data_IF_175049436837
#
_entry.id   IF_175049436837
#
_cell.length_a   1.000
_cell.length_b   1.000
_cell.length_c   1.000
_cell.angle_alpha   90.00
_cell.angle_beta   90.00
_cell.angle_gamma   90.00
#
_symmetry.space_group_name_H-M   'P 1'
#
loop_
_entity.id
_entity.type
_entity.pdbx_description
1 polymer ?
#
# COMPACT_ATOMS: atom_id res chain seq x y z
N UNK A 1 10.11 -30.00 14.43
CA UNK A 1 9.07 -28.99 14.47
C UNK A 1 9.12 -27.81 13.59
N UNK A 2 10.52 -26.69 13.58
CA UNK A 2 10.84 -25.79 12.65
C UNK A 2 10.89 -26.53 11.44
N UNK A 3 11.80 -27.47 11.22
CA UNK A 3 11.93 -27.78 9.75
C UNK A 3 10.50 -28.46 8.56
N UNK A 4 9.83 -28.67 9.78
CA UNK A 4 8.21 -29.11 9.47
C UNK A 4 7.19 -27.97 8.92
N UNK A 5 7.56 -27.00 9.98
CA UNK A 5 7.09 -25.45 9.42
C UNK A 5 7.68 -25.36 8.27
N UNK A 6 8.74 -25.08 7.86
CA UNK A 6 9.69 -24.81 6.65
C UNK A 6 9.20 -25.34 5.54
N UNK A 7 9.13 -26.90 5.48
CA UNK A 7 8.20 -27.42 4.16
C UNK A 7 7.07 -26.86 4.01
N UNK A 8 6.18 -26.72 5.34
CA UNK A 8 4.69 -27.03 4.85
C UNK A 8 4.69 -24.83 4.59
N UNK A 9 5.94 -23.92 4.81
CA UNK A 9 5.43 -22.91 4.23
C UNK A 9 6.31 -22.89 2.58
N UNK A 10 7.02 -24.07 2.32
CA UNK A 10 7.78 -24.12 1.07
C UNK A 10 6.71 -24.13 0.17
N UNK A 11 5.72 -25.63 1.01
CA UNK A 11 4.39 -26.36 -0.10
C UNK A 11 3.34 -24.71 -0.07
N UNK A 12 3.24 -24.05 0.75
CA UNK A 12 2.12 -23.13 0.53
C UNK A 12 2.84 -22.07 -0.59
N UNK A 13 3.80 -21.96 -0.36
CA UNK A 13 4.35 -20.99 -1.15
C UNK A 13 4.43 -21.52 -2.94
N UNK A 14 5.02 -22.42 -2.94
CA UNK A 14 4.71 -23.53 -4.37
C UNK A 14 3.46 -23.36 -4.61
N UNK A 15 2.64 -23.33 -4.00
CA UNK A 15 1.32 -23.08 -4.09
C UNK A 15 0.25 -22.06 -4.41
N UNK A 16 0.77 -21.00 -4.48
CA UNK A 16 0.84 -19.34 -4.76
C UNK A 16 1.19 -19.43 -5.83
N UNK A 17 0.72 -18.97 -7.03
CA UNK A 17 1.17 -18.32 -8.44
C UNK A 17 2.67 -17.68 -8.30
N UNK A 18 3.54 -17.71 -9.37
CA UNK A 18 4.90 -17.32 -8.88
C UNK A 18 4.13 -15.56 -9.11
N UNK A 19 3.37 -15.04 -9.48
CA UNK A 19 3.07 -14.07 -10.30
C UNK A 19 2.13 -12.84 -8.87
N UNK A 20 1.96 -13.82 -7.96
CA UNK A 20 1.12 -12.79 -7.21
C UNK A 20 1.98 -11.63 -6.79
N UNK A 21 1.41 -10.19 -6.98
CA UNK A 21 2.78 -9.46 -6.59
C UNK A 21 2.83 -9.12 -5.14
N UNK A 22 3.04 -9.41 -4.61
CA UNK A 22 3.33 -9.11 -3.00
C UNK A 22 2.62 -8.15 -2.45
N UNK A 23 2.72 -7.10 -2.99
CA UNK A 23 1.99 -5.79 -2.58
C UNK A 23 0.97 -5.89 -2.12
N UNK A 24 -0.01 -6.94 -2.63
CA UNK A 24 -1.27 -7.00 -3.38
C UNK A 24 -1.89 -7.34 -1.35
N UNK A 25 -1.10 -7.87 -0.89
CA UNK A 25 -1.14 -8.10 0.75
C UNK A 25 -1.44 -7.09 1.48
N UNK A 26 -1.11 -6.00 1.28
CA UNK A 26 -1.40 -4.84 2.04
C UNK A 26 -2.67 -3.77 1.99
N UNK A 27 -3.09 -4.13 0.17
CA UNK A 27 -4.34 -3.61 0.37
C UNK A 27 -5.32 -3.82 0.74
N UNK A 28 -6.54 -3.22 1.65
CA UNK A 28 -7.30 -3.20 2.12
C UNK A 28 -8.88 -3.01 1.91
N UNK A 29 -9.75 -4.03 2.19
CA UNK A 29 -10.96 -3.41 1.26
C UNK A 29 -11.84 -2.04 2.05
N UNK A 30 -12.59 -1.25 0.92
CA UNK A 30 -12.79 0.02 1.72
C UNK A 30 -13.98 -0.46 1.80
N UNK A 31 -15.01 -1.34 1.56
CA UNK A 31 -16.34 -1.54 2.09
C UNK A 31 -16.35 -2.61 2.95
N UNK A 32 -15.04 -2.82 3.82
CA UNK A 32 -15.61 -4.02 4.79
C UNK A 32 -16.70 -4.33 5.78
N UNK A 33 -17.42 -2.80 5.74
CA UNK A 33 -18.54 -3.25 6.53
C UNK A 33 -19.92 -3.05 5.69
N UNK A 34 -19.42 -3.12 4.50
CA UNK A 34 -21.11 -2.86 3.28
C UNK A 34 -21.47 -1.53 3.28
N UNK A 35 -20.64 -0.20 3.93
CA UNK A 35 -21.68 0.96 3.67
C UNK A 35 -20.99 1.42 2.62
N UNK A 36 -20.10 1.13 2.23
CA UNK A 36 -19.49 1.97 0.76
C UNK A 36 -20.15 1.54 -0.29
N UNK A 37 -21.37 1.62 -0.96
CA UNK A 37 -21.66 0.68 -2.12
C UNK A 37 -21.06 1.62 -3.49
N UNK A 38 -20.56 2.64 -3.01
CA UNK A 38 -20.59 3.85 -4.42
C UNK A 38 -19.10 4.14 -4.61
N UNK A 39 -19.18 4.22 -6.02
CA UNK A 39 -17.91 4.29 -5.92
C UNK A 39 -17.47 5.80 -6.65
N UNK A 40 -17.10 6.83 -6.66
CA UNK A 40 -16.64 8.40 -7.06
C UNK A 40 -15.32 8.29 -7.89
N UNK A 41 -14.88 8.55 -9.08
CA UNK A 41 -13.76 8.57 -10.19
C UNK A 41 -13.27 10.13 -10.85
N UNK A 42 -12.52 10.61 -10.17
CA UNK A 42 -11.86 11.52 -10.10
C UNK A 42 -11.53 11.38 -11.75
N UNK A 43 -11.96 11.84 -13.06
CA UNK A 43 -11.54 11.43 -14.19
C UNK A 43 -10.55 12.24 -14.57
N UNK A 44 -9.66 11.11 -15.38
CA UNK A 44 -8.29 11.85 -15.96
C UNK A 44 -8.17 11.39 -17.58
N UNK A 45 -8.40 12.34 -18.58
CA UNK A 45 -7.91 11.88 -19.80
C UNK A 45 -6.49 12.35 -20.57
N UNK A 46 -5.94 11.45 -20.46
CA UNK A 46 -4.30 11.49 -21.91
C UNK A 46 -4.87 11.19 -22.90
N UNK A 47 -4.28 12.12 -23.73
CA UNK A 47 -4.34 12.95 -24.71
C UNK A 47 -2.96 13.58 -25.45
N UNK A 48 -2.09 12.62 -26.12
CA UNK A 48 -1.19 13.24 -26.81
C UNK A 48 -0.15 13.82 -26.27
N UNK A 49 -0.40 13.64 -24.76
CA UNK A 49 0.56 13.56 -23.72
C UNK A 49 0.11 15.06 -22.65
N UNK A 50 -0.86 15.57 -22.85
CA UNK A 50 -2.17 16.66 -22.24
C UNK A 50 -2.70 15.56 -21.23
N UNK A 51 -2.43 16.19 -20.64
CA UNK A 51 -3.86 15.35 -19.41
C UNK A 51 -5.19 16.87 -19.29
N UNK A 52 -6.06 15.86 -19.51
CA UNK A 52 -7.67 16.73 -19.29
C UNK A 52 -8.72 15.99 -18.63
N UNK A 53 -8.89 17.04 -17.65
CA UNK A 53 -10.10 16.58 -16.51
C UNK A 53 -11.96 16.35 -16.98
N UNK A 54 -11.44 15.39 -16.79
CA UNK A 54 -13.01 14.97 -17.48
C UNK A 54 -14.16 14.91 -16.65
N UNK A 55 -14.53 15.14 -15.25
CA UNK A 55 -15.23 15.56 -14.12
C UNK A 55 -15.25 14.15 -13.35
N UNK A 56 -16.19 14.03 -12.62
CA UNK A 56 -16.47 12.91 -11.44
C UNK A 56 -17.62 11.77 -12.17
N UNK A 57 -17.08 10.87 -12.03
CA UNK A 57 -17.56 9.72 -12.63
C UNK A 57 -18.12 8.90 -11.72
N UNK A 58 -19.47 7.76 -11.83
CA UNK A 58 -20.11 6.91 -10.76
C UNK A 58 -19.80 5.29 -11.46
N UNK A 59 -19.32 4.93 -10.34
CA UNK A 59 -20.08 3.39 -10.79
C UNK A 59 -20.17 2.66 -8.99
N UNK A 60 -20.64 1.41 -9.16
CA UNK A 60 -21.07 0.94 -7.98
C UNK A 60 -19.98 0.11 -7.62
N UNK A 61 -19.83 -0.41 -6.52
CA UNK A 61 -18.72 -0.74 -5.69
C UNK A 61 -19.30 -2.13 -5.94
N UNK A 62 -18.11 -2.99 -6.53
CA UNK A 62 -17.64 -4.61 -7.02
C UNK A 62 -16.48 -5.10 -5.88
N UNK A 63 -17.28 -6.02 -5.24
CA UNK A 63 -15.61 -6.84 -4.45
C UNK A 63 -14.66 -7.69 -5.26
N UNK A 64 -15.50 -7.35 -6.82
CA UNK A 64 -14.31 -8.42 -8.01
C UNK A 64 -12.91 -6.89 -8.31
N UNK A 65 -13.55 -5.75 -7.74
CA UNK A 65 -12.73 -4.81 -8.56
C UNK A 65 -11.64 -4.03 -7.03
N UNK A 66 -11.98 -4.96 -5.76
CA UNK A 66 -11.02 -4.43 -4.26
C UNK A 66 -9.46 -4.09 -4.92
N UNK A 67 -8.43 -4.81 -5.65
CA UNK A 67 -7.78 -4.39 -5.60
C UNK A 67 -7.23 -3.45 -6.85
N UNK A 68 -7.76 -3.06 -8.02
CA UNK A 68 -8.60 -1.83 -8.39
C UNK A 68 -8.15 -0.82 -8.33
N UNK A 69 -9.34 -0.33 -7.41
CA UNK A 69 -8.83 0.68 -5.89
C UNK A 69 -7.74 0.72 -5.14
N UNK A 70 -6.86 0.18 -5.50
CA UNK A 70 -5.61 0.05 -4.40
C UNK A 70 -6.14 0.93 -3.14
N UNK A 71 -7.05 0.25 -2.17
CA UNK A 71 -7.43 1.52 -1.08
C UNK A 71 -6.23 0.70 -0.25
N UNK A 72 -5.21 1.55 0.50
CA UNK A 72 -4.56 1.28 1.46
C UNK A 72 -5.05 2.42 2.85
N UNK A 73 -5.87 2.06 3.48
CA UNK A 73 -5.80 3.14 4.73
C UNK A 73 -4.51 3.69 5.75
N UNK A 74 -4.17 4.96 6.10
CA UNK A 74 -3.11 5.66 5.95
C UNK A 74 -3.26 5.77 7.50
N UNK A 75 -2.33 7.40 7.95
CA UNK A 75 -2.95 7.58 9.63
C UNK A 75 -3.56 8.20 9.72
N UNK A 76 -4.60 7.99 10.85
CA UNK A 76 -5.46 8.89 11.21
C UNK A 76 -5.49 10.35 11.05
N UNK A 77 -4.52 10.97 11.45
CA UNK A 77 -4.32 12.36 10.96
C UNK A 77 -3.66 12.32 10.00
N UNK A 78 -3.16 11.72 9.15
CA UNK A 78 -2.50 11.93 7.86
C UNK A 78 -3.83 11.54 6.62
N UNK A 79 -3.19 12.01 5.22
CA UNK A 79 -3.72 10.76 3.78
C UNK A 79 -4.17 9.39 4.10
N UNK A 80 -4.81 8.86 3.63
CA UNK A 80 -4.60 7.74 3.41
C UNK A 80 -3.70 7.14 2.29
N UNK A 81 -2.85 5.78 2.55
CA UNK A 81 -1.72 5.72 1.65
C UNK A 81 -1.77 5.93 0.81
N UNK A 82 -2.80 5.44 -0.12
CA UNK A 82 -3.00 5.48 -1.72
C UNK A 82 -4.18 6.64 -2.29
N UNK A 83 -4.45 6.70 -3.29
CA UNK A 83 -5.06 8.13 -3.87
C UNK A 83 -6.49 7.41 -3.77
N UNK A 84 -6.79 6.70 -3.21
CA UNK A 84 -8.40 6.45 -2.63
C UNK A 84 -8.83 6.40 -1.11
N UNK A 85 -10.06 6.87 -1.14
CA UNK A 85 -10.49 7.64 0.43
C UNK A 85 -11.68 7.15 0.33
N UNK A 86 -12.22 6.84 1.20
CA UNK A 86 -13.25 6.76 2.13
C UNK A 86 -13.94 8.11 2.63
N UNK A 87 -15.09 8.43 1.53
CA UNK A 87 -15.71 9.92 1.39
C UNK A 87 -16.47 10.33 2.60
N UNK A 88 -16.17 11.39 3.28
CA UNK A 88 -16.56 11.88 4.59
C UNK A 88 -16.54 13.94 4.38
N UNK A 89 -16.25 14.27 3.50
CA UNK A 89 -16.54 15.66 3.03
C UNK A 89 -15.28 15.69 1.68
N UNK A 90 -16.36 16.20 0.72
CA UNK A 90 -15.49 17.11 -0.47
C UNK A 90 -13.90 17.26 -0.43
N UNK A 91 -13.67 18.32 0.25
CA UNK A 91 -12.62 19.16 0.65
C UNK A 91 -11.62 18.09 1.49
N UNK A 92 -12.19 17.55 2.63
CA UNK A 92 -11.21 16.82 3.59
C UNK A 92 -10.81 15.51 2.31
N UNK A 93 -11.38 14.53 2.00
CA UNK A 93 -11.47 13.59 0.93
C UNK A 93 -10.37 14.17 -0.27
N UNK A 94 -10.34 15.31 -0.68
CA UNK A 94 -9.90 15.35 -1.98
C UNK A 94 -8.77 15.57 -1.53
N UNK A 95 -8.27 16.45 -0.13
CA UNK A 95 -6.84 16.67 0.25
C UNK A 95 -6.19 15.32 0.67
N UNK A 96 -6.99 14.25 1.28
CA UNK A 96 -6.30 12.96 1.60
C UNK A 96 -5.85 12.44 0.70
N UNK A 97 -6.56 12.67 -0.52
CA UNK A 97 -6.13 11.67 -1.69
C UNK A 97 -4.95 12.49 -2.45
N UNK A 98 -5.03 13.97 -2.52
CA UNK A 98 -3.58 14.71 -2.79
C UNK A 98 -2.22 14.55 -2.02
N UNK A 99 -2.86 14.15 -0.53
CA UNK A 99 -1.09 13.91 0.50
C UNK A 99 -1.22 13.06 -0.46
N UNK A 100 -1.74 11.58 -0.77
CA UNK A 100 -1.04 10.12 -0.81
C UNK A 100 -0.60 10.15 -2.18
N UNK A 101 -1.24 11.52 -3.08
CA UNK A 101 -0.67 11.18 -4.25
C UNK A 101 0.65 11.89 -4.86
N UNK A 102 1.26 13.42 -4.05
CA UNK A 102 2.46 13.44 -3.89
C UNK A 102 3.21 12.86 -2.81
N UNK A 103 3.19 11.52 -2.19
CA UNK A 103 3.81 11.00 -1.53
C UNK A 103 4.48 10.08 -2.57
N UNK A 104 3.59 9.09 -3.31
CA UNK A 104 3.89 8.30 -4.01
C UNK A 104 4.73 9.28 -5.49
N UNK A 105 4.63 10.63 -6.04
CA UNK A 105 5.28 11.26 -6.73
C UNK A 105 6.34 11.63 -5.96
N UNK A 106 6.99 11.17 -4.85
CA UNK A 106 8.12 11.53 -3.94
C UNK A 106 9.00 10.73 -4.18
N UNK A 107 8.31 9.49 -4.07
CA UNK A 107 8.81 7.89 -3.80
C UNK A 107 9.49 7.52 -5.54
N UNK A 108 8.96 7.91 -6.51
CA UNK A 108 8.53 7.23 -8.03
C UNK A 108 10.29 7.96 -8.65
N UNK A 109 10.86 7.29 -9.54
CA UNK A 109 11.97 7.88 -10.57
C UNK A 109 11.79 8.54 -11.26
N UNK A 110 12.02 10.36 -11.10
CA UNK A 110 11.58 11.31 -12.24
C UNK A 110 11.83 11.01 -13.55
N UNK A 111 12.07 10.10 -14.43
CA UNK A 111 12.56 9.77 -16.12
C UNK A 111 11.56 9.00 -16.30
N UNK A 112 10.16 8.64 -15.79
CA UNK A 112 9.77 7.78 -16.43
C UNK A 112 8.26 8.71 -16.87
N UNK A 113 7.66 8.47 -18.57
CA UNK A 113 6.81 8.79 -18.76
C UNK A 113 5.43 8.66 -18.00
N UNK A 114 5.05 7.65 -17.38
CA UNK A 114 3.88 7.57 -16.40
C UNK A 114 4.00 8.77 -15.42
N UNK A 115 4.92 8.60 -14.59
CA UNK A 115 5.82 9.44 -13.73
C UNK A 115 5.26 11.49 -14.04
N UNK A 116 5.41 11.86 -15.50
CA UNK A 116 5.10 13.21 -16.26
C UNK A 116 3.71 13.01 -15.84
N UNK A 117 2.95 12.27 -16.60
CA UNK A 117 1.20 12.18 -16.84
C UNK A 117 1.15 12.20 -15.00
N UNK A 118 1.63 11.47 -14.16
CA UNK A 118 0.64 11.67 -12.54
C UNK A 118 1.38 13.25 -12.04
N UNK A 119 2.57 13.98 -12.11
CA UNK A 119 2.91 14.93 -12.01
C UNK A 119 1.90 16.04 -12.26
N UNK A 120 1.44 15.95 -13.88
CA UNK A 120 0.56 16.64 -14.71
C UNK A 120 -1.21 16.33 -13.84
N UNK A 121 -1.27 15.60 -13.56
CA UNK A 121 -2.93 15.15 -12.72
C UNK A 121 -2.26 15.93 -11.80
N UNK A 122 -1.60 15.76 -10.71
CA UNK A 122 -1.39 16.34 -9.35
C UNK A 122 -1.58 17.96 -9.57
N UNK A 123 -0.64 18.58 -10.47
CA UNK A 123 -0.47 19.96 -10.60
C UNK A 123 -2.08 20.98 -10.95
N UNK A 124 -2.49 19.87 -11.88
CA UNK A 124 -3.87 20.21 -11.84
C UNK A 124 -5.04 20.37 -10.80
N UNK A 125 -5.00 19.29 -10.05
CA UNK A 125 -5.39 18.86 -8.65
C UNK A 125 -5.30 20.10 -7.46
N UNK A 126 -3.85 20.63 -7.50
CA UNK A 126 -3.64 21.91 -6.77
C UNK A 126 -4.36 22.74 -7.37
N UNK A 127 -4.13 23.43 -8.57
CA UNK A 127 -4.77 24.91 -9.31
C UNK A 127 -6.00 24.47 -9.26
N UNK A 128 -6.96 23.31 -9.62
CA UNK A 128 -8.57 23.55 -9.00
C UNK A 128 -9.37 22.39 -8.04
N UNK A 129 -8.38 23.24 -7.19
CA UNK A 129 -9.04 21.87 -6.02
C UNK A 129 -10.28 22.38 -5.39
N UNK A 130 -11.19 23.78 -5.71
CA UNK A 130 -12.44 24.05 -5.31
C UNK A 130 -13.48 23.11 -6.28
N UNK A 131 -13.10 23.65 -7.83
CA UNK A 131 -13.79 22.68 -8.75
C UNK A 131 -14.23 21.72 -8.42
N UNK A 132 -12.83 20.70 -8.22
CA UNK A 132 -12.74 19.07 -8.12
C UNK A 132 -13.79 18.98 -7.04
N UNK A 133 -13.62 19.91 -5.74
CA UNK A 133 -14.55 19.27 -4.64
C UNK A 133 -16.07 20.05 -4.82
N UNK A 134 -16.24 20.67 -5.56
CA UNK A 134 -17.53 21.18 -6.03
C UNK A 134 -17.99 19.99 -6.65
N UNK A 135 -17.41 19.83 -7.98
CA UNK A 135 -17.76 18.09 -8.74
C UNK A 135 -18.08 17.25 -7.98
N UNK A 136 -17.31 17.02 -6.96
CA UNK A 136 -17.63 15.95 -6.22
C UNK A 136 -18.93 16.12 -5.25
N UNK A 137 -19.18 16.80 -4.85
CA UNK A 137 -20.36 17.64 -3.72
C UNK A 137 -21.31 17.06 -4.43
N UNK A 138 -21.71 17.72 -5.99
CA UNK A 138 -22.99 17.67 -6.50
C UNK A 138 -23.05 16.23 -6.92
N UNK A 139 -22.01 15.50 -7.20
CA UNK A 139 -22.46 13.90 -7.92
C UNK A 139 -22.06 13.33 -6.44
N UNK A 140 -22.09 13.60 -5.76
CA UNK A 140 -22.57 13.05 -4.43
C UNK A 140 -24.69 12.94 -3.80
N UNK A 141 -24.65 14.70 -4.16
CA UNK A 141 -26.11 15.10 -4.46
C UNK A 141 -27.09 14.33 -5.20
N UNK A 142 -26.43 14.03 -6.49
CA UNK A 142 -27.13 13.04 -7.44
C UNK A 142 -27.32 11.18 -6.94
N UNK A 143 -26.71 10.96 -6.35
CA UNK A 143 -26.61 9.43 -6.06
C UNK A 143 -27.70 9.25 -4.85
N UNK A 144 -28.70 8.39 -4.91
CA UNK A 144 -29.58 8.64 -3.92
C UNK A 144 -28.74 7.33 -2.41
N UNK A 145 -28.35 7.77 -2.23
CA UNK A 145 -27.84 7.26 -0.64
C UNK A 145 -28.56 7.00 0.52
N UNK A 146 -28.72 5.47 0.22
CA UNK A 146 -29.77 5.20 1.80
C UNK A 146 -28.57 5.33 2.70
N UNK A 147 -30.07 5.50 4.19
CA UNK A 147 -29.09 5.81 5.34
C UNK A 147 -27.73 4.69 6.21
N UNK A 148 -26.57 5.46 6.28
CA UNK A 148 -25.78 5.04 6.50
C UNK A 148 -24.66 4.29 5.65
N UNK A 149 -25.40 4.67 4.46
CA UNK A 149 -24.67 4.65 2.62
C UNK A 149 -23.41 5.69 2.67
N UNK A 150 -21.87 5.72 2.01
CA UNK A 150 -21.55 6.34 2.02
C UNK A 150 -20.86 6.10 0.20
N UNK A 151 -19.26 6.61 0.01
CA UNK A 151 -19.08 6.61 -1.41
C UNK A 151 -17.24 6.87 -1.14
N UNK A 152 -17.13 5.62 -2.06
CA UNK A 152 -14.86 5.68 -2.12
C UNK A 152 -14.88 6.46 -3.10
N UNK A 153 -13.84 7.48 -2.73
CA UNK A 153 -13.72 8.54 -4.56
C UNK A 153 -11.68 8.03 -4.33
N UNK A 154 -11.63 7.56 -5.79
CA UNK A 154 -10.33 7.46 -6.29
C UNK A 154 -10.23 8.32 -7.30
N UNK A 155 -8.94 8.30 -7.97
CA UNK A 155 -8.47 8.80 -9.44
C UNK A 155 -8.61 7.49 -10.72
N UNK A 156 -9.20 7.98 -11.65
CA UNK A 156 -9.15 7.12 -12.84
C UNK A 156 -8.19 8.04 -13.63
N UNK A 157 -7.72 6.55 -14.92
CA UNK A 157 -7.00 7.38 -16.20
C UNK A 157 -7.48 7.02 -17.21
N UNK A 158 -7.87 7.62 -17.93
CA UNK A 158 -8.20 7.64 -19.55
C UNK A 158 -7.67 7.50 -20.47
N UNK A 159 -7.01 6.39 -21.18
CA UNK A 159 -5.77 6.08 -22.35
C UNK A 159 -6.95 5.43 -23.66
N UNK A 160 -6.96 6.22 -24.86
CA UNK A 160 -7.05 5.87 -26.15
C UNK A 160 -8.33 4.71 -25.51
N UNK A 161 -9.50 6.14 -25.28
CA UNK A 161 -10.90 5.02 -24.59
C UNK A 161 -10.87 3.81 -23.60
N UNK A 162 -9.86 3.67 -22.73
CA UNK A 162 -9.90 2.76 -22.32
C UNK A 162 -9.37 3.49 -20.91
N UNK A 163 -9.95 2.54 -19.92
CA UNK A 163 -10.13 3.32 -18.38
C UNK A 163 -8.98 2.54 -17.81
N UNK A 164 -7.98 3.08 -17.33
CA UNK A 164 -6.82 2.68 -16.44
C UNK A 164 -7.17 2.58 -14.87
N UNK A 165 -7.40 1.64 -14.35
CA UNK A 165 -7.32 2.20 -12.60
C UNK A 165 -5.73 2.47 -12.75
N UNK A 166 -6.18 2.62 -11.06
CA UNK A 166 -4.85 3.08 -10.16
C UNK A 166 -3.76 2.26 -9.98
N UNK A 167 -4.43 0.96 -9.90
CA UNK A 167 -3.56 -0.05 -9.43
C UNK A 167 -2.55 -0.41 -10.51
N UNK A 168 -3.00 -0.23 -11.77
CA UNK A 168 -2.83 -0.62 -13.32
C UNK A 168 -1.42 -0.01 -13.36
N UNK A 169 -1.20 1.34 -12.77
CA UNK A 169 0.30 2.35 -12.64
C UNK A 169 1.01 2.09 -12.18
N UNK A 170 2.64 2.18 -12.82
CA UNK A 170 3.15 1.55 -12.44
C UNK A 170 3.99 2.43 -10.81
N UNK A 171 3.73 3.33 -10.65
CA UNK A 171 4.40 4.40 -9.27
C UNK A 171 4.03 4.02 -8.36
N UNK A 172 2.42 3.53 -8.57
CA UNK A 172 1.56 3.44 -6.81
C UNK A 172 2.30 1.47 -6.71
N UNK A 173 2.18 0.82 -7.76
CA UNK A 173 2.92 -0.83 -7.72
C UNK A 173 4.28 -0.41 -6.77
N UNK A 174 5.18 0.29 -7.14
CA UNK A 174 6.18 0.64 -6.90
C UNK A 174 6.49 1.26 -5.34
N UNK A 175 5.44 2.55 -4.95
CA UNK A 175 5.19 3.16 -3.82
C UNK A 175 4.71 1.80 -2.93
N UNK A 176 3.62 1.00 -3.56
CA UNK A 176 3.07 -0.17 -2.39
C UNK A 176 4.18 -1.40 -2.10
N UNK A 177 4.71 -1.74 -2.89
CA UNK A 177 6.24 -2.68 -2.58
C UNK A 177 7.24 -1.77 -1.77
N UNK A 178 7.45 -0.86 -1.74
CA UNK A 178 7.98 0.13 -0.93
C UNK A 178 7.70 0.22 0.76
N UNK A 179 6.34 0.09 0.53
CA UNK A 179 5.78 0.30 1.79
C UNK A 179 5.56 -1.44 2.42
N UNK A 180 5.25 -2.02 1.36
CA UNK A 180 5.34 -3.63 2.02
C UNK A 180 6.83 -4.16 2.52
N UNK A 181 7.65 -3.72 1.77
CA UNK A 181 9.24 -4.24 2.35
C UNK A 181 9.24 -3.34 3.62
N UNK A 182 9.24 -1.71 3.50
CA UNK A 182 9.22 -0.69 5.10
C UNK A 182 8.77 -1.55 6.40
N UNK A 183 7.45 -2.07 6.12
CA UNK A 183 6.82 -3.03 7.40
C UNK A 183 7.79 -3.64 8.24
N UNK A 184 9.08 -4.21 7.42
CA UNK A 184 9.84 -5.04 7.71
C UNK A 184 11.07 -3.98 8.07
N UNK A 185 11.29 -3.58 7.30
CA UNK A 185 12.80 -3.09 7.49
C UNK A 185 12.89 -1.56 8.53
N UNK A 186 11.57 -1.17 8.51
CA UNK A 186 11.98 0.07 9.26
C UNK A 186 10.99 0.01 10.19
N UNK A 187 11.16 0.49 11.55
CA UNK A 187 10.65 0.90 12.78
C UNK A 187 11.79 1.76 13.37
N UNK A 188 11.13 3.01 14.47
CA UNK A 188 11.67 4.22 15.18
C UNK A 188 12.38 4.44 14.44
N UNK A 189 12.53 5.09 12.97
CA UNK A 189 13.25 5.77 12.52
C UNK A 189 14.84 5.35 12.18
N UNK A 190 14.72 3.87 12.17
CA UNK A 190 15.91 2.73 11.63
C UNK A 190 15.56 2.02 10.53
N UNK A 191 16.11 1.63 9.63
CA UNK A 191 16.37 1.18 8.50
C UNK A 191 17.19 -0.02 9.07
N UNK A 192 16.48 -1.47 8.82
CA UNK A 192 17.31 -2.57 9.77
C UNK A 192 16.89 -3.75 8.33
N UNK A 193 18.07 -3.95 7.41
CA UNK A 193 17.71 -4.54 5.93
C UNK A 193 19.46 -5.13 6.41
N UNK A 194 19.99 -6.13 6.39
CA UNK A 194 21.05 -6.88 5.48
C UNK A 194 21.34 -8.07 4.58
N UNK A 195 22.42 -8.32 4.67
CA UNK A 195 22.54 -9.49 4.34
C UNK A 195 22.54 -10.97 5.35
N UNK A 196 22.09 -11.91 5.23
CA UNK A 196 22.10 -13.04 6.53
C UNK A 196 22.71 -14.38 5.30
N UNK A 197 22.77 -15.55 6.09
CA UNK A 197 22.89 -16.88 5.66
C UNK A 197 21.80 -17.81 6.28
N UNK A 198 21.19 -18.67 5.42
CA UNK A 198 19.62 -19.12 6.72
C UNK A 198 20.47 -19.84 7.20
N UNK A 199 20.42 -20.23 8.20
CA UNK A 199 20.73 -21.16 9.45
C UNK A 199 19.81 -22.96 8.59
N UNK A 200 19.35 -22.78 8.07
CA UNK A 200 18.57 -24.04 7.42
C UNK A 200 18.98 -24.55 5.87
N UNK A 201 18.67 -23.79 5.14
CA UNK A 201 19.05 -23.75 3.62
C UNK A 201 20.29 -23.68 3.46
N UNK A 202 21.44 -22.43 4.16
CA UNK A 202 22.46 -22.26 3.55
C UNK A 202 23.07 -21.35 3.03
N UNK A 203 21.32 -20.64 2.13
CA UNK A 203 21.78 -19.42 0.85
C UNK A 203 22.19 -18.64 1.75
N UNK A 204 22.85 -17.46 1.27
CA UNK A 204 22.49 -16.22 1.49
C UNK A 204 21.74 -15.27 0.81
N UNK A 205 20.60 -14.80 1.75
CA UNK A 205 19.66 -13.87 1.45
C UNK A 205 19.58 -12.46 1.98
N UNK A 206 18.09 -11.45 1.58
CA UNK A 206 18.26 -10.68 2.15
C UNK A 206 17.58 -10.87 3.78
N UNK A 207 18.07 -10.37 4.67
CA UNK A 207 17.27 -10.34 6.03
C UNK A 207 16.56 -8.61 6.09
N UNK A 208 15.46 -8.96 6.92
CA UNK A 208 14.83 -8.03 7.42
C UNK A 208 14.75 -8.07 9.51
N UNK A 209 15.17 -7.31 9.72
CA UNK A 209 15.14 -7.26 11.31
C UNK A 209 13.77 -7.31 12.18
N UNK A 210 12.83 -6.60 11.49
CA UNK A 210 12.21 -6.47 12.13
C UNK A 210 10.72 -7.23 12.31
N UNK A 211 10.82 -8.05 10.92
CA UNK A 211 10.25 -9.70 11.19
C UNK A 211 9.69 -10.34 12.42
N UNK A 212 8.73 -10.14 13.11
CA UNK A 212 7.87 -11.01 14.12
C UNK A 212 7.47 -12.31 13.59
N UNK A 213 8.20 -13.66 13.50
CA UNK A 213 7.61 -14.81 13.34
C UNK A 213 6.37 -15.10 13.97
N UNK A 214 6.22 -14.61 15.09
CA UNK A 214 4.98 -15.31 16.27
C UNK A 214 5.07 -14.16 17.04
N UNK A 215 4.22 -13.38 16.78
CA UNK A 215 3.30 -12.61 17.67
C UNK A 215 3.33 -12.51 19.45
N UNK A 216 2.79 -14.25 19.44
CA UNK A 216 2.95 -14.83 20.86
C UNK A 216 3.59 -15.51 21.72
N UNK A 217 5.22 -15.49 20.88
CA UNK A 217 6.62 -15.45 21.40
C UNK A 217 6.66 -14.64 22.65
N UNK A 218 6.01 -14.20 24.34
CA UNK A 218 6.42 -13.43 24.89
C UNK A 218 8.29 -14.12 25.23
N UNK A 219 8.95 -13.48 25.39
CA UNK A 219 10.39 -14.39 25.76
C UNK A 219 10.26 -13.85 27.25
N UNK A 220 9.47 -13.83 28.11
CA UNK A 220 8.69 -13.38 29.53
C UNK A 220 8.84 -14.74 29.88
N UNK A 221 8.67 -15.28 29.34
CA UNK A 221 8.18 -17.05 30.43
C UNK A 221 9.55 -17.90 30.16
N UNK A 222 10.35 -17.73 31.60
CA UNK A 222 11.24 -19.07 31.84
C UNK A 222 11.24 -20.29 31.12
N UNK A 223 10.48 -20.68 30.73
CA UNK A 223 10.18 -21.94 29.71
C UNK A 223 10.27 -22.53 28.69
N UNK A 224 10.57 -21.06 27.75
CA UNK A 224 10.65 -21.15 26.52
C UNK A 224 12.31 -20.85 26.14
N UNK A 225 13.07 -20.45 26.87
CA UNK A 225 14.34 -20.25 26.97
C UNK A 225 15.25 -21.63 26.84
N UNK A 226 15.26 -22.76 25.98
CA UNK A 226 16.65 -23.74 25.93
C UNK A 226 17.67 -22.94 26.36
N UNK A 227 18.04 -24.22 27.40
CA UNK A 227 19.38 -23.95 28.42
C UNK A 227 20.82 -23.44 27.68
N UNK A 228 20.86 -23.46 26.31
CA UNK A 228 21.78 -22.31 25.18
C UNK A 228 21.27 -20.92 25.34
N UNK A 229 19.56 -20.25 25.81
CA UNK A 229 19.37 -18.91 25.69
C UNK A 229 19.96 -17.91 26.38
N UNK A 230 20.95 -17.13 26.37
CA UNK A 230 21.01 -15.79 27.41
C UNK A 230 19.96 -14.90 26.61
N UNK A 231 19.28 -14.04 28.15
CA UNK A 231 17.98 -13.72 27.42
C UNK A 231 18.38 -12.12 26.95
N UNK A 232 19.71 -11.48 27.52
CA UNK A 232 20.01 -10.62 26.77
C UNK A 232 20.67 -10.25 25.58
N UNK A 233 20.62 -11.93 25.26
CA UNK A 233 20.97 -12.05 23.75
C UNK A 233 19.69 -12.52 22.83
N UNK A 234 18.49 -12.35 23.02
CA UNK A 234 17.20 -13.33 22.86
C UNK A 234 17.01 -12.84 21.64
N UNK A 235 17.80 -11.62 21.11
CA UNK A 235 17.74 -11.14 19.78
C UNK A 235 18.77 -11.42 18.60
N UNK A 236 19.60 -11.85 19.02
CA UNK A 236 20.79 -12.46 18.02
C UNK A 236 20.50 -13.90 17.94
N UNK A 237 20.25 -14.63 19.02
CA UNK A 237 19.88 -15.95 18.92
C UNK A 237 18.45 -16.65 18.07
N UNK A 238 17.41 -15.56 17.94
CA UNK A 238 16.60 -15.97 16.48
C UNK A 238 17.34 -16.07 15.24
N UNK A 239 17.29 -16.83 15.11
CA UNK A 239 17.81 -17.46 13.74
C UNK A 239 18.97 -16.68 12.47
N UNK A 240 19.61 -15.86 12.81
CA UNK A 240 20.49 -15.72 12.05
C UNK A 240 22.18 -15.26 13.07
N UNK A 241 23.24 -15.74 12.30
CA UNK A 241 24.11 -15.33 12.71
C UNK A 241 24.74 -14.28 12.42
N UNK A 242 24.62 -13.00 12.78
CA UNK A 242 25.19 -12.19 12.06
C UNK A 242 26.38 -11.66 12.60
N UNK A 243 27.59 -12.19 11.87
CA UNK A 243 28.70 -12.72 12.26
C UNK A 243 29.38 -10.45 11.60
N UNK A 244 29.85 -10.07 12.65
CA UNK A 244 30.42 -8.30 12.95
C UNK A 244 30.93 -8.05 11.53
N UNK A 245 29.66 -6.63 11.06
CA UNK A 245 30.09 -6.00 10.25
C UNK A 245 29.36 -4.79 10.61
N UNK A 246 30.36 -3.87 10.55
CA UNK A 246 30.88 -2.64 11.83
C UNK A 246 29.28 -1.37 11.53
N UNK A 247 29.16 -0.59 12.23
CA UNK A 247 28.26 -0.03 12.29
C UNK A 247 29.39 1.40 11.75
N UNK A 248 28.66 2.03 10.32
CA UNK A 248 28.91 3.10 10.23
C UNK A 248 27.75 4.32 10.65
N UNK A 249 27.96 5.43 11.53
CA UNK A 249 27.09 6.26 11.92
C UNK A 249 26.72 7.55 11.03
#
# INVERSE_FOLDING_TARGET
>A
MLAGVLQLGQYALNKKSTDTEEYLQIIENPNDKGNYNHVLKIAFESTEGNIVYRGVEYEEFSSKKINNHAYKKGSARGGDITPTSKYTDSTKTLNKIMISFNDILKSANQNDDEQKIFKSIYEYMVSNQENIANDITEKIKSIPLKKGESCIVTITLIENNNERCIDDSQPIKNYLAGIFDGQYCSKYGKTSKGKGICCYCKNESEVFRFVTMYDSSTFDKVGLATYFFKQENARKNLFIDIENQQYSA
#
